data_IF_396586020117
#
_entry.id   IF_396586020117
#
_cell.length_a   1.000
_cell.length_b   1.000
_cell.length_c   1.000
_cell.angle_alpha   90.00
_cell.angle_beta   90.00
_cell.angle_gamma   90.00
#
_symmetry.space_group_name_H-M   'P 1'
#
loop_
_entity.id
_entity.type
_entity.pdbx_description
1 polymer ?
#
# COMPACT_ATOMS: atom_id res chain seq x y z
N UNK A 1 6.06 1.96 -8.40
CA UNK A 1 6.28 1.92 -6.93
C UNK A 1 5.05 2.02 -6.22
N UNK A 2 4.65 1.77 -5.94
CA UNK A 2 2.61 1.62 -5.54
C UNK A 2 2.57 1.09 -4.36
N UNK A 3 1.28 1.70 -3.25
CA UNK A 3 0.96 0.79 -2.19
C UNK A 3 -0.80 0.79 -2.74
N UNK A 4 -0.91 -0.47 -2.50
CA UNK A 4 -2.76 -0.65 -2.79
C UNK A 4 -3.58 -0.65 -1.12
N UNK A 5 -4.58 0.36 -1.14
CA UNK A 5 -5.63 0.68 -0.42
C UNK A 5 -7.10 0.72 -1.35
N UNK A 6 -7.46 -0.39 -1.45
CA UNK A 6 -8.71 -0.42 -2.14
C UNK A 6 -9.84 -0.42 -0.87
N UNK A 7 -9.24 -0.23 0.70
CA UNK A 7 -10.06 0.39 1.53
C UNK A 7 -9.42 1.41 2.99
N UNK A 8 -10.25 1.58 3.34
CA UNK A 8 -10.18 2.67 4.49
C UNK A 8 -10.58 2.29 5.60
N UNK A 9 -9.52 0.80 5.57
CA UNK A 9 -8.53 -0.05 6.73
C UNK A 9 -7.63 -0.91 6.07
N UNK A 10 -6.04 -0.72 6.57
CA UNK A 10 -4.94 -1.16 5.85
C UNK A 10 -5.17 -2.50 6.19
N UNK A 11 -5.74 -3.52 6.86
CA UNK A 11 -5.84 -5.06 7.42
C UNK A 11 -6.92 -5.31 6.24
N UNK A 12 -7.72 -4.41 6.24
CA UNK A 12 -8.86 -5.05 4.80
C UNK A 12 -8.19 -4.87 3.36
N UNK A 13 -8.06 -3.68 3.05
CA UNK A 13 -7.00 -3.75 1.62
C UNK A 13 -5.84 -4.76 1.92
N UNK A 14 -4.78 -4.59 2.86
CA UNK A 14 -4.16 -5.94 2.69
C UNK A 14 -4.75 -7.49 2.83
N UNK A 15 -6.13 -8.11 2.70
CA UNK A 15 -6.60 -8.98 2.73
C UNK A 15 -6.88 -9.03 1.29
N UNK A 16 -7.37 -7.87 0.70
CA UNK A 16 -8.02 -8.02 -0.32
C UNK A 16 -7.48 -8.32 -1.74
N UNK A 17 -6.25 -8.65 -1.18
CA UNK A 17 -4.63 -8.73 -2.43
C UNK A 17 -4.24 -9.97 -2.54
N UNK A 18 -4.51 -10.34 -4.14
CA UNK A 18 -3.68 -11.36 -4.60
C UNK A 18 -2.19 -11.68 -3.61
N UNK A 19 -1.72 -13.11 -3.87
CA UNK A 19 -0.49 -12.99 -2.93
C UNK A 19 0.71 -12.05 -3.90
N UNK A 20 0.39 -12.57 -5.20
CA UNK A 20 1.56 -11.50 -5.73
C UNK A 20 1.86 -10.19 -5.48
N UNK A 21 0.51 -9.26 -5.63
CA UNK A 21 -0.15 -7.74 -5.06
C UNK A 21 0.89 -7.24 -3.80
N UNK A 22 -0.09 -8.73 -2.83
CA UNK A 22 0.84 -8.72 -1.28
C UNK A 22 2.37 -8.58 -1.08
N UNK A 23 2.92 -9.19 -2.12
CA UNK A 23 4.20 -9.72 -1.92
C UNK A 23 5.27 -8.55 -2.32
N UNK A 24 4.57 -7.68 -3.50
CA UNK A 24 5.03 -6.11 -3.58
C UNK A 24 4.53 -5.49 -2.77
N UNK A 25 3.83 -5.42 -2.18
CA UNK A 25 3.65 -4.65 -1.12
C UNK A 25 4.51 -4.02 -0.08
N UNK A 26 4.52 -5.59 0.42
CA UNK A 26 5.85 -5.79 1.52
C UNK A 26 7.15 -4.76 0.60
N UNK A 27 7.63 -5.19 -0.05
CA UNK A 27 9.04 -4.56 -0.50
C UNK A 27 8.43 -3.42 -1.03
N UNK A 28 7.60 -2.72 -2.00
CA UNK A 28 7.11 -1.76 -2.33
C UNK A 28 7.17 -0.33 -0.81
N UNK A 29 6.37 -0.52 0.14
CA UNK A 29 6.86 0.36 1.10
C UNK A 29 7.72 -0.10 2.02
N UNK A 30 8.58 -0.67 2.05
CA UNK A 30 9.48 -0.54 2.74
C UNK A 30 10.88 0.14 1.91
N UNK A 31 10.71 0.19 0.72
CA UNK A 31 11.03 1.41 -0.74
C UNK A 31 10.95 2.76 0.08
N UNK A 32 9.70 2.68 0.01
CA UNK A 32 9.36 4.64 0.35
C UNK A 32 9.72 4.27 1.87
N UNK A 33 9.42 3.69 2.47
CA UNK A 33 10.32 3.66 4.00
C UNK A 33 11.72 4.41 4.27
N UNK A 34 12.41 3.56 3.22
CA UNK A 34 14.27 4.05 2.77
C UNK A 34 13.71 5.15 2.52
N UNK A 35 13.21 5.51 1.65
CA UNK A 35 13.33 6.78 1.27
C UNK A 35 12.93 8.07 1.94
N UNK A 36 12.06 7.95 2.79
CA UNK A 36 11.23 9.23 3.69
C UNK A 36 12.21 8.99 5.00
N UNK A 37 13.01 7.60 5.70
CA UNK A 37 13.70 7.63 6.64
C UNK A 37 15.38 7.46 6.28
N UNK A 38 15.53 8.68 4.93
CA UNK A 38 17.02 8.88 4.45
C UNK A 38 17.92 7.48 4.61
N UNK A 39 17.33 6.32 4.34
CA UNK A 39 18.37 5.23 4.91
C UNK A 39 18.85 4.47 3.19
N UNK A 40 18.80 5.55 1.98
CA UNK A 40 19.59 5.02 1.15
C UNK A 40 19.70 6.70 0.14
N UNK A 41 20.74 6.51 -0.44
CA UNK A 41 21.60 7.30 -1.05
C UNK A 41 20.48 7.04 -2.62
N UNK A 42 19.45 6.77 -2.88
CA UNK A 42 18.69 6.78 -4.11
C UNK A 42 17.65 7.71 -4.20
N UNK A 43 18.12 9.12 -3.92
CA UNK A 43 17.51 10.25 -4.07
C UNK A 43 16.38 10.35 -5.14
N UNK A 44 16.67 9.69 -6.56
CA UNK A 44 16.11 10.06 -8.13
C UNK A 44 14.67 9.58 -7.59
N UNK A 45 13.92 8.91 -6.58
CA UNK A 45 12.83 8.44 -6.16
C UNK A 45 11.90 9.03 -5.31
N UNK A 46 12.35 10.19 -4.71
CA UNK A 46 11.81 11.10 -3.83
C UNK A 46 10.77 11.65 -4.40
N UNK A 47 10.84 12.31 -5.24
CA UNK A 47 9.49 12.82 -6.26
C UNK A 47 8.41 12.27 -6.84
N UNK A 48 8.77 10.68 -6.47
CA UNK A 48 7.80 9.89 -6.75
C UNK A 48 6.44 9.37 -6.22
N UNK A 49 5.30 9.77 -7.00
CA UNK A 49 4.05 10.16 -6.62
C UNK A 49 3.56 9.34 -4.93
N UNK A 50 3.61 8.11 -4.88
CA UNK A 50 3.69 6.79 -3.47
C UNK A 50 4.82 7.65 -2.50
N UNK A 51 5.53 7.97 -2.58
CA UNK A 51 6.34 8.78 -1.80
C UNK A 51 6.16 9.84 -1.00
N UNK A 52 5.08 10.57 -1.91
CA UNK A 52 4.76 12.25 -1.78
C UNK A 52 3.59 11.76 -1.09
N UNK A 53 2.99 10.90 -1.12
CA UNK A 53 1.31 10.80 -0.42
C UNK A 53 1.63 10.13 1.08
N UNK A 54 2.93 9.32 1.27
CA UNK A 54 3.47 8.91 2.43
C UNK A 54 4.20 10.04 3.63
N UNK A 55 4.39 11.09 2.79
CA UNK A 55 5.29 11.85 3.39
C UNK A 55 4.97 12.73 4.60
N UNK A 56 4.97 12.77 5.97
CA UNK A 56 4.62 12.97 7.11
C UNK A 56 3.51 12.03 7.92
N UNK A 57 3.79 10.72 7.32
CA UNK A 57 2.94 9.54 7.72
C UNK A 57 3.59 8.29 7.69
N UNK A 58 4.65 8.37 7.90
CA UNK A 58 6.12 7.48 8.29
C UNK A 58 5.27 6.58 9.17
N UNK A 59 4.88 6.26 9.96
CA UNK A 59 4.47 5.80 11.35
C UNK A 59 3.00 4.53 10.63
N UNK A 60 2.41 5.36 9.84
CA UNK A 60 1.33 4.60 9.13
C UNK A 60 1.94 3.90 8.12
N UNK A 61 2.79 4.15 7.53
CA UNK A 61 3.66 3.46 6.31
C UNK A 61 4.21 2.43 7.43
N UNK A 62 5.28 2.63 8.18
CA UNK A 62 5.33 1.16 9.19
C UNK A 62 4.08 0.24 9.52
N UNK A 63 3.02 0.74 9.86
CA UNK A 63 2.42 0.08 10.59
C UNK A 63 1.92 -0.58 9.27
N UNK A 64 1.39 -0.01 8.06
CA UNK A 64 1.34 -1.11 6.92
C UNK A 64 1.95 -1.74 6.51
N UNK A 65 3.16 -1.52 6.67
CA UNK A 65 4.30 -2.85 6.05
C UNK A 65 3.97 -3.67 6.62
N UNK A 66 4.38 -3.54 8.50
CA UNK A 66 4.47 -4.58 9.66
C UNK A 66 2.93 -5.29 9.22
N UNK A 67 2.21 -5.09 8.85
CA UNK A 67 0.85 -5.78 8.00
C UNK A 67 1.17 -6.38 7.26
N UNK A 68 1.35 -6.13 5.83
CA UNK A 68 1.69 -6.67 5.10
C UNK A 68 2.51 -7.95 5.47
N UNK A 69 3.97 -7.53 5.48
CA UNK A 69 4.69 -8.75 6.10
C UNK A 69 4.07 -9.91 7.15
N UNK A 70 3.17 -9.53 8.30
CA UNK A 70 3.01 -10.27 8.83
C UNK A 70 1.36 -11.17 8.05
N UNK A 71 0.52 -10.62 7.18
CA UNK A 71 -0.16 -11.22 6.68
C UNK A 71 0.94 -12.00 5.56
N UNK A 72 1.64 -11.69 4.90
CA UNK A 72 2.42 -12.89 4.13
C UNK A 72 3.30 -13.99 4.92
N UNK A 73 3.39 -14.00 5.74
CA UNK A 73 3.61 -15.28 7.07
C UNK A 73 2.61 -15.97 7.24
N UNK A 74 1.67 -15.24 7.90
CA UNK A 74 0.03 -15.96 7.81
C UNK A 74 -0.71 -16.46 7.15
N UNK A 75 -0.12 -16.05 5.49
CA UNK A 75 -0.79 -17.12 4.21
C UNK A 75 0.51 -18.13 3.84
N UNK A 76 1.17 -18.44 5.02
CA UNK A 76 2.39 -19.71 4.61
C UNK A 76 3.94 -19.57 4.17
N UNK A 77 4.00 -18.00 3.59
CA UNK A 77 5.09 -17.62 2.79
C UNK A 77 6.37 -17.32 3.40
N UNK A 78 7.09 -17.88 3.11
CA UNK A 78 8.61 -17.57 3.64
C UNK A 78 8.72 -15.74 3.88
N UNK A 79 9.66 -15.00 4.69
CA UNK A 79 9.79 -13.93 4.80
C UNK A 79 11.36 -13.77 5.78
N UNK A 80 12.10 -12.80 4.95
CA UNK A 80 13.64 -12.47 5.52
C UNK A 80 13.44 -10.97 5.78
N UNK A 81 12.04 -10.60 5.40
CA UNK A 81 12.43 -8.49 6.00
C UNK A 81 12.00 -8.41 7.34
N UNK A 82 12.98 -7.25 7.65
CA UNK A 82 12.59 -7.05 9.41
C UNK A 82 11.36 -5.92 9.78
N UNK A 83 10.29 -6.17 10.72
CA UNK A 83 9.30 -5.45 11.25
C UNK A 83 9.93 -4.47 11.80
N UNK A 84 9.23 -2.92 11.45
CA UNK A 84 9.44 -1.53 11.83
C UNK A 84 9.42 -1.08 13.10
N UNK A 85 10.12 -0.80 14.02
CA UNK A 85 10.00 -0.46 15.14
C UNK A 85 8.74 1.22 14.82
N UNK A 86 7.75 1.37 15.82
CA UNK A 86 6.73 1.88 15.41
C UNK A 86 7.09 2.67 16.91
N UNK A 87 7.25 4.15 16.63
CA UNK A 87 7.43 5.19 18.14
C UNK A 87 6.67 6.61 17.85
N UNK A 88 6.30 6.79 19.31
CA UNK A 88 5.31 8.38 19.01
C UNK A 88 3.80 7.45 18.26
N UNK A 89 3.25 8.59 17.57
CA UNK A 89 1.85 8.46 17.43
C UNK A 89 1.70 7.89 15.42
N UNK A 90 0.61 7.27 15.53
CA UNK A 90 0.56 7.19 14.19
C UNK A 90 -0.99 7.53 13.66
N UNK A 91 -0.54 8.79 12.49
CA UNK A 91 -1.65 9.57 11.98
C UNK A 91 -2.00 9.10 10.71
N UNK A 92 -2.80 8.62 10.23
CA UNK A 92 -3.14 8.40 9.57
C UNK A 92 -3.17 9.86 8.30
N UNK A 93 -2.91 9.58 6.83
CA UNK A 93 -3.18 10.77 6.04
C UNK A 93 -4.77 11.05 5.55
N UNK A 94 -4.63 12.28 5.58
CA UNK A 94 -5.64 12.96 4.76
C UNK A 94 -6.50 12.31 3.94
N UNK A 95 -6.13 11.70 2.90
CA UNK A 95 -6.35 10.66 2.36
C UNK A 95 -7.18 9.59 2.84
N UNK A 96 -7.27 8.93 3.52
CA UNK A 96 -7.38 7.80 3.86
C UNK A 96 -8.99 8.29 4.63
N UNK A 97 -9.45 7.18 3.93
CA UNK A 97 -11.44 7.70 4.02
C UNK A 97 -11.32 8.42 2.48
N UNK A 98 -11.05 8.91 1.70
CA UNK A 98 -11.38 9.37 0.42
C UNK A 98 -12.03 8.14 -0.57
N UNK A 99 -13.14 8.29 -0.99
CA UNK A 99 -14.04 7.20 -1.82
C UNK A 99 -13.16 7.25 -2.99
N UNK A 100 -12.71 8.17 -3.90
CA UNK A 100 -12.35 8.18 -5.02
C UNK A 100 -11.36 8.33 -4.86
N UNK A 101 -9.74 7.69 -3.55
CA UNK A 101 -9.08 7.09 -3.61
C UNK A 101 -9.17 6.01 -3.61
N UNK A 102 -9.81 5.09 -2.69
CA UNK A 102 -10.09 3.65 -2.94
C UNK A 102 -10.20 2.91 -3.71
N UNK A 103 -11.57 4.06 -4.62
CA UNK A 103 -12.27 3.24 -5.80
C UNK A 103 -11.37 3.25 -6.89
N UNK A 104 -10.08 4.18 -7.00
CA UNK A 104 -9.42 4.45 -8.05
C UNK A 104 -7.69 2.55 -7.89
N UNK A 105 -7.63 2.81 -6.97
CA UNK A 105 -7.02 1.54 -6.01
C UNK A 105 -7.82 0.26 -7.01
N UNK A 106 -9.34 0.05 -6.47
CA UNK A 106 -9.98 -1.10 -6.89
C UNK A 106 -9.98 -1.09 -8.16
N UNK A 107 -10.13 -0.10 -9.20
CA UNK A 107 -9.98 0.16 -10.92
C UNK A 107 -9.06 -0.21 -11.35
N UNK A 108 -7.85 -0.05 -10.15
CA UNK A 108 -6.25 -0.17 -10.72
C UNK A 108 -6.28 -2.42 -10.67
N UNK A 109 -6.73 -2.32 -9.35
CA UNK A 109 -6.49 -4.03 -9.50
C UNK A 109 -7.45 -4.67 -10.28
N UNK A 110 -8.50 -4.84 -10.49
CA UNK A 110 -9.21 -4.78 -11.68
C UNK A 110 -8.71 -4.97 -12.98
N UNK A 111 -7.42 -3.98 -13.45
CA UNK A 111 -7.17 -3.98 -14.47
C UNK A 111 -5.77 -4.96 -14.50
N UNK A 112 -5.36 -5.40 -13.57
CA UNK A 112 -4.17 -6.17 -13.17
C UNK A 112 -4.57 -7.77 -13.16
N UNK A 113 -5.77 -7.85 -12.65
CA UNK A 113 -6.41 -9.30 -12.51
C UNK A 113 -8.10 -9.01 -12.38
N UNK A 114 -8.30 -9.20 -13.77
CA UNK A 114 -9.81 -8.88 -13.37
C UNK A 114 -11.03 -9.89 -12.99
N UNK A 115 -10.21 -11.57 -13.13
CA UNK A 115 -11.42 -12.57 -12.53
C UNK A 115 -10.93 -12.34 -10.88
N UNK A 116 -9.09 -12.62 -10.15
CA UNK A 116 -9.56 -12.32 -9.17
C UNK A 116 -10.06 -11.13 -8.14
N UNK A 117 -10.06 -9.91 -8.88
CA UNK A 117 -11.27 -8.59 -7.95
C UNK A 117 -12.14 -8.60 -8.89
N UNK A 118 -12.97 -9.83 -9.51
CA UNK A 118 -14.56 -9.70 -10.32
C UNK A 118 -15.38 -8.68 -9.28
N UNK A 119 -15.34 -8.81 -7.99
CA UNK A 119 -16.21 -8.38 -6.93
C UNK A 119 -16.41 -6.71 -6.68
N UNK A 120 -14.84 -6.15 -6.85
CA UNK A 120 -14.78 -5.05 -7.17
C UNK A 120 -15.80 -4.01 -8.59
N UNK A 121 -15.86 -5.24 -9.54
CA UNK A 121 -16.37 -4.54 -10.62
C UNK A 121 -18.06 -3.73 -10.57
N UNK A 122 -18.51 -4.89 -9.25
CA UNK A 122 -20.11 -4.37 -8.83
C UNK A 122 -20.10 -2.62 -8.54
N UNK A 123 -19.00 -2.18 -7.54
CA UNK A 123 -19.20 -0.62 -7.29
C UNK A 123 -18.24 0.38 -8.31
N UNK A 124 -17.30 -0.22 -9.03
CA UNK A 124 -16.47 0.29 -9.44
C UNK A 124 -15.78 -0.10 -11.29
N UNK A 125 -15.63 0.86 -11.90
CA UNK A 125 -15.04 0.56 -13.57
C UNK A 125 -13.80 0.69 -13.54
N UNK A 126 -12.97 -0.51 -14.48
CA UNK A 126 -11.80 -1.08 -14.94
C UNK A 126 -11.05 0.14 -15.76
N UNK A 127 -11.71 1.41 -15.57
CA UNK A 127 -10.94 2.63 -16.55
C UNK A 127 -10.64 3.94 -15.31
N UNK A 128 -10.64 3.57 -14.30
CA UNK A 128 -10.67 5.11 -13.28
C UNK A 128 -8.91 4.83 -13.43
N UNK A 129 -8.33 6.09 -13.54
CA UNK A 129 -6.77 6.45 -13.36
C UNK A 129 -6.14 6.63 -12.11
N UNK A 130 -5.46 6.60 -11.47
CA UNK A 130 -4.55 6.17 -10.45
C UNK A 130 -5.40 8.28 -9.80
N UNK A 131 -5.77 8.20 -8.48
CA UNK A 131 -5.75 9.48 -7.44
C UNK A 131 -4.55 9.22 -6.92
N UNK A 132 -4.04 10.62 -6.65
CA UNK A 132 -2.86 10.73 -5.70
C UNK A 132 -3.02 12.17 -5.01
N UNK A 133 -2.89 12.27 -3.98
CA UNK A 133 -3.19 13.21 -3.03
C UNK A 133 -2.15 13.93 -2.83
#
# INVERSE_FOLDING_TARGET
>A
MQTFLPYPNLKKSLKALDSRRLGKQRVEAFQILNILLERTDKKGWQNHPAVKMWRGYENALKLYFNKSVKLWIARGYKNTMKLEKIEGKIILPKWFGDKNFHDSHKSNLLRKDGDFYFEFSENVSADLGYVWP
#
